data_IF_936248047611
#
_entry.id   IF_936248047611
#
_cell.length_a   1.000
_cell.length_b   1.000
_cell.length_c   1.000
_cell.angle_alpha   90.00
_cell.angle_beta   90.00
_cell.angle_gamma   90.00
#
_symmetry.space_group_name_H-M   'P 1'
#
loop_
_entity.id
_entity.type
_entity.pdbx_description
1 polymer ?
#
# COMPACT_ATOMS: atom_id res chain seq x y z
N UNK A 1 -12.16 4.05 12.53
CA UNK A 1 -11.92 2.55 12.85
C UNK A 1 -11.43 2.15 11.15
N UNK A 2 -10.10 1.82 11.42
CA UNK A 2 -9.26 1.21 10.35
C UNK A 2 -9.62 -0.40 10.17
N UNK A 3 -9.58 -0.98 8.76
CA UNK A 3 -10.21 -2.16 7.95
C UNK A 3 -8.90 -2.37 6.99
N UNK A 4 -9.04 -3.93 7.38
CA UNK A 4 -7.76 -4.74 6.88
C UNK A 4 -8.33 -5.99 6.28
N UNK A 5 -7.81 -5.84 4.66
CA UNK A 5 -8.44 -6.80 4.00
C UNK A 5 -7.27 -7.36 2.82
N UNK A 6 -7.44 -8.83 2.37
CA UNK A 6 -6.99 -9.25 1.49
C UNK A 6 -7.48 -8.83 -0.18
N UNK A 7 -6.98 -8.56 -1.09
CA UNK A 7 -7.61 -8.43 -2.29
C UNK A 7 -7.93 -10.35 -2.51
N UNK A 8 -8.75 -10.12 -3.63
CA UNK A 8 -9.34 -11.51 -4.42
C UNK A 8 -9.89 -11.01 -5.31
N UNK A 9 -8.98 -12.07 -6.52
CA UNK A 9 -9.99 -12.07 -7.75
C UNK A 9 -10.93 -12.89 -7.62
N UNK A 10 -11.84 -11.40 -8.73
CA UNK A 10 -12.88 -11.38 -9.01
C UNK A 10 -13.87 -12.14 -10.05
N UNK A 11 -12.74 -13.09 -10.95
CA UNK A 11 -12.75 -13.80 -11.53
C UNK A 11 -12.81 -15.62 -11.07
N UNK A 12 -12.03 -15.37 -10.05
CA UNK A 12 -11.36 -17.19 -9.76
C UNK A 12 -11.22 -17.22 -8.03
N UNK A 13 -11.38 -16.27 -7.74
CA UNK A 13 -11.55 -16.09 -6.11
C UNK A 13 -10.44 -16.20 -5.69
N UNK A 14 -9.30 -16.17 -6.17
CA UNK A 14 -7.95 -16.21 -5.63
C UNK A 14 -7.19 -15.27 -4.97
N UNK A 15 -6.79 -15.48 -3.65
CA UNK A 15 -5.98 -14.08 -3.07
C UNK A 15 -4.60 -13.68 -3.27
N UNK A 16 -4.02 -14.89 -4.05
CA UNK A 16 -2.59 -15.16 -4.36
C UNK A 16 -2.67 -14.23 -5.77
N UNK A 17 -1.69 -13.01 -5.85
CA UNK A 17 -1.44 -12.08 -6.71
C UNK A 17 -0.49 -11.51 -6.99
N UNK A 18 0.22 -10.88 -8.10
CA UNK A 18 1.26 -10.44 -8.30
C UNK A 18 1.59 -8.62 -8.65
N UNK A 19 2.26 -8.22 -8.52
CA UNK A 19 2.00 -6.58 -8.04
C UNK A 19 3.23 -6.62 -9.29
N UNK A 20 2.32 -5.83 -10.53
CA UNK A 20 3.35 -5.36 -11.49
C UNK A 20 3.45 -3.86 -11.66
N UNK A 21 4.81 -3.65 -11.03
CA UNK A 21 5.28 -2.12 -10.95
C UNK A 21 5.31 -1.23 -12.25
N UNK A 22 5.12 -0.60 -12.08
CA UNK A 22 5.04 0.61 -13.45
C UNK A 22 5.96 1.81 -12.89
N UNK A 23 7.01 2.50 -13.58
CA UNK A 23 7.82 3.48 -13.05
C UNK A 23 8.00 4.36 -14.11
N UNK A 24 8.16 5.48 -14.38
CA UNK A 24 8.35 6.83 -15.89
C UNK A 24 8.36 7.91 -15.17
N UNK A 25 9.39 8.38 -15.40
CA UNK A 25 10.06 9.67 -15.49
C UNK A 25 9.23 10.68 -15.29
N UNK A 26 8.67 11.53 -13.99
CA UNK A 26 8.25 12.46 -13.77
C UNK A 26 6.59 12.65 -13.69
N UNK A 27 6.10 10.94 -13.24
CA UNK A 27 4.62 10.28 -13.02
C UNK A 27 4.78 9.61 -11.88
N UNK A 28 3.73 9.74 -11.28
CA UNK A 28 3.64 8.57 -10.40
C UNK A 28 3.92 7.50 -10.65
N UNK A 29 4.62 6.39 -9.45
CA UNK A 29 4.30 4.84 -9.81
C UNK A 29 3.25 4.53 -9.61
N UNK A 30 3.20 3.64 -10.52
CA UNK A 30 1.41 2.90 -10.32
C UNK A 30 2.02 1.41 -10.00
N UNK A 31 1.52 0.26 -9.67
CA UNK A 31 1.21 -0.95 -9.61
C UNK A 31 0.10 -1.18 -10.31
N UNK A 32 -0.01 -2.48 -11.11
CA UNK A 32 -1.50 -3.26 -11.31
C UNK A 32 -1.07 -4.50 -11.09
N UNK A 33 -2.39 -4.96 -9.97
CA UNK A 33 -2.04 -5.90 -9.76
C UNK A 33 -3.03 -7.26 -10.23
N UNK A 34 -2.40 -8.22 -10.49
CA UNK A 34 -2.22 -9.29 -11.63
C UNK A 34 -3.41 -10.80 -10.65
N UNK A 35 -3.97 -11.45 -10.54
CA UNK A 35 -4.70 -13.14 -10.52
C UNK A 35 -3.47 -13.22 -10.75
N UNK A 36 -2.28 -14.07 -9.60
CA UNK A 36 -1.24 -15.39 -9.76
C UNK A 36 -1.84 -16.95 -10.74
N UNK A 37 -2.90 -17.04 -10.54
CA UNK A 37 -3.78 -18.21 -11.11
C UNK A 37 -4.24 -17.98 -12.06
N UNK A 38 -4.69 -16.64 -13.01
CA UNK A 38 -5.76 -16.71 -13.57
C UNK A 38 -5.47 -15.96 -14.58
N UNK A 39 -4.59 -14.43 -14.41
CA UNK A 39 -3.84 -13.82 -14.87
C UNK A 39 -4.96 -12.53 -15.44
N UNK A 40 -5.99 -12.16 -14.55
CA UNK A 40 -6.61 -11.51 -14.65
C UNK A 40 -6.41 -10.23 -14.21
N UNK A 41 -5.96 -8.96 -14.63
CA UNK A 41 -6.45 -7.90 -14.32
C UNK A 41 -7.38 -7.65 -12.95
N UNK A 42 -6.81 -7.08 -11.71
CA UNK A 42 -7.40 -6.99 -10.03
C UNK A 42 -7.98 -5.54 -9.88
N UNK A 43 -6.55 -4.50 -10.04
CA UNK A 43 -6.69 -3.03 -9.35
C UNK A 43 -5.87 -2.57 -10.42
N UNK A 44 -5.67 -1.32 -10.25
CA UNK A 44 -4.36 -0.26 -10.51
C UNK A 44 -4.14 0.31 -9.17
N UNK A 45 -3.11 0.68 -8.76
CA UNK A 45 -2.95 1.32 -7.39
C UNK A 45 -2.11 2.92 -8.25
N UNK A 46 -1.95 3.87 -7.47
CA UNK A 46 -1.31 5.46 -7.91
C UNK A 46 -0.44 5.64 -6.54
N UNK A 47 1.01 5.07 -6.65
CA UNK A 47 1.48 5.28 -5.12
C UNK A 47 2.18 6.82 -5.13
N UNK A 48 1.80 7.57 -4.14
CA UNK A 48 2.63 8.54 -4.19
C UNK A 48 3.85 8.55 -2.88
N UNK A 49 3.95 7.92 -2.33
CA UNK A 49 5.44 7.08 -1.23
C UNK A 49 5.30 5.49 -1.53
N UNK A 50 6.31 5.05 -1.56
CA UNK A 50 7.10 3.53 -1.34
C UNK A 50 8.11 3.20 -0.13
N UNK A 51 7.53 2.77 0.21
CA UNK A 51 8.57 1.84 1.47
C UNK A 51 8.77 0.18 1.22
N UNK A 52 9.81 0.12 1.63
CA UNK A 52 10.08 -1.80 2.19
C UNK A 52 10.40 -1.87 3.05
N UNK A 53 10.69 -2.63 3.54
CA UNK A 53 11.24 -3.47 4.68
C UNK A 53 12.56 -2.86 5.05
N UNK A 54 13.63 -2.80 4.10
CA UNK A 54 14.51 -1.73 3.91
C UNK A 54 14.51 -0.56 4.75
N UNK A 55 15.02 -0.37 6.25
CA UNK A 55 14.64 0.40 6.81
C UNK A 55 15.13 1.68 6.28
N UNK A 56 16.49 2.09 6.62
CA UNK A 56 17.92 3.61 5.93
C UNK A 56 17.87 3.57 4.80
N UNK A 57 18.27 2.97 3.29
CA UNK A 57 18.59 3.13 1.90
C UNK A 57 17.71 3.37 1.33
N UNK A 58 16.37 3.22 1.56
CA UNK A 58 14.48 3.53 0.93
C UNK A 58 14.56 4.85 1.00
N UNK A 59 14.61 5.41 2.67
CA UNK A 59 14.18 6.97 3.01
C UNK A 59 15.14 8.12 2.52
N UNK A 60 16.72 7.09 2.06
CA UNK A 60 17.84 8.26 1.57
C UNK A 60 17.46 9.05 0.56
N UNK A 61 16.78 7.26 -0.43
CA UNK A 61 16.72 7.76 -2.20
C UNK A 61 15.12 8.44 -2.06
N UNK A 62 14.35 8.34 -1.23
CA UNK A 62 12.81 9.12 -1.27
C UNK A 62 13.25 10.87 -0.87
N UNK A 63 14.16 11.17 0.20
CA UNK A 63 14.34 12.13 0.64
C UNK A 63 15.07 12.89 -0.36
N UNK A 64 15.93 12.90 -1.44
CA UNK A 64 16.78 13.42 -2.35
C UNK A 64 16.16 13.76 -3.34
N UNK A 65 14.71 13.11 -3.85
CA UNK A 65 13.86 13.19 -4.71
C UNK A 65 13.04 14.48 -4.44
N UNK A 66 12.62 14.76 -2.44
CA UNK A 66 11.16 15.69 -1.87
C UNK A 66 12.24 16.68 -1.77
N UNK A 67 13.11 17.65 -3.11
CA UNK A 67 13.60 19.14 -2.50
C UNK A 67 12.79 20.26 -2.02
N UNK A 68 11.70 20.18 -1.82
CA UNK A 68 10.50 20.84 -1.94
C UNK A 68 9.58 20.75 -0.77
N UNK A 69 10.08 20.30 0.13
CA UNK A 69 8.89 19.82 0.98
C UNK A 69 9.49 20.43 2.56
N UNK A 70 8.43 21.35 2.84
CA UNK A 70 8.93 22.34 3.89
C UNK A 70 9.61 21.66 5.62
N UNK A 71 10.32 22.18 5.97
CA UNK A 71 11.42 20.93 7.59
C UNK A 71 10.44 20.49 7.85
N UNK A 72 8.99 21.12 8.34
CA UNK A 72 8.26 20.55 9.49
C UNK A 72 7.82 19.04 8.72
N UNK A 73 7.27 19.31 7.37
CA UNK A 73 6.54 17.88 6.95
C UNK A 73 7.69 17.02 6.88
N UNK A 74 8.95 17.03 6.73
CA UNK A 74 9.80 16.17 6.78
C UNK A 74 10.56 15.44 8.08
N UNK A 75 9.86 16.47 9.39
CA UNK A 75 10.00 15.74 10.52
C UNK A 75 8.43 15.17 10.91
N UNK A 76 7.68 15.13 9.62
CA UNK A 76 6.79 14.19 10.21
C UNK A 76 6.79 13.02 9.53
N UNK A 77 7.41 12.85 8.27
CA UNK A 77 7.45 11.83 7.66
C UNK A 77 8.70 10.64 8.50
N UNK A 78 9.73 12.08 9.23
CA UNK A 78 10.73 10.64 9.64
C UNK A 78 9.81 10.28 11.04
N UNK A 79 9.18 10.98 11.47
CA UNK A 79 8.49 10.38 12.64
C UNK A 79 7.60 9.32 12.21
N UNK A 80 6.66 9.41 11.13
CA UNK A 80 5.96 7.92 11.02
C UNK A 80 6.91 7.21 9.99
N UNK A 81 8.14 6.89 9.82
CA UNK A 81 8.91 6.02 9.53
C UNK A 81 9.94 5.25 10.89
N UNK A 82 10.16 6.39 12.10
CA UNK A 82 10.25 5.92 12.94
C UNK A 82 9.85 4.68 14.05
N UNK A 83 8.37 4.13 13.52
CA UNK A 83 7.63 3.07 13.82
C UNK A 83 8.01 2.01 12.78
N UNK A 84 9.04 1.35 13.61
CA UNK A 84 9.64 -0.30 12.69
C UNK A 84 8.54 -1.01 11.71
N UNK A 85 8.90 -0.53 10.30
CA UNK A 85 7.78 -1.06 9.69
C UNK A 85 7.24 -2.82 9.66
N UNK A 86 8.55 -3.64 10.56
CA UNK A 86 8.04 -4.65 10.90
C UNK A 86 6.60 -5.03 11.82
N UNK A 87 6.89 -4.36 12.95
CA UNK A 87 5.46 -3.83 14.07
C UNK A 87 4.27 -3.52 13.72
N UNK A 88 4.29 -2.43 12.52
CA UNK A 88 3.65 -2.35 12.02
C UNK A 88 2.97 -2.94 10.93
N UNK A 89 3.31 -4.10 9.93
CA UNK A 89 3.38 -5.43 9.59
C UNK A 89 2.57 -6.33 10.16
N UNK A 90 3.55 -6.72 11.56
CA UNK A 90 2.49 -7.95 12.60
C UNK A 90 1.51 -7.45 12.84
N UNK A 91 1.22 -6.28 13.29
CA UNK A 91 0.07 -5.59 13.72
C UNK A 91 -1.57 -5.78 12.79
N UNK A 92 -0.96 -5.51 12.05
CA UNK A 92 -2.01 -5.55 10.67
C UNK A 92 -2.14 -7.00 9.75
N UNK A 93 -1.29 -7.80 10.16
CA UNK A 93 -1.64 -8.76 10.31
C UNK A 93 -2.51 -9.68 11.44
N UNK A 94 -1.97 -9.31 12.92
CA UNK A 94 -3.59 -9.66 13.85
C UNK A 94 -4.54 -8.91 13.44
N UNK A 95 -4.72 -7.99 13.37
CA UNK A 95 -5.86 -7.50 13.22
C UNK A 95 -6.90 -8.37 11.94
N UNK A 96 -6.32 -8.55 10.83
CA UNK A 96 -6.76 -9.33 9.94
C UNK A 96 -7.18 -10.66 10.20
N UNK A 97 -6.37 -11.39 11.24
CA UNK A 97 -7.16 -12.90 11.59
C UNK A 97 -8.28 -12.60 12.66
N UNK A 98 -8.44 -11.43 13.17
CA UNK A 98 -9.30 -10.97 14.01
C UNK A 98 -10.53 -10.35 13.47
N UNK A 99 -10.47 -9.62 12.99
CA UNK A 99 -11.57 -8.50 11.75
C UNK A 99 -12.20 -9.52 10.94
N UNK A 100 -11.64 -10.26 10.24
CA UNK A 100 -11.99 -10.95 9.21
C UNK A 100 -13.04 -10.38 8.44
N UNK A 101 -12.78 -9.08 7.62
CA UNK A 101 -13.20 -8.79 6.78
C UNK A 101 -13.62 -9.38 5.36
N UNK A 102 -15.55 -8.86 5.27
CA UNK A 102 -15.67 -10.23 4.02
C UNK A 102 -16.19 -8.80 2.24
N UNK A 103 -16.47 -7.33 3.13
CA UNK A 103 -16.84 -7.08 1.56
C UNK A 103 -15.91 -6.48 0.62
N UNK A 104 -15.88 -5.96 -0.18
CA UNK A 104 -15.21 -5.67 -1.52
C UNK A 104 -13.89 -4.35 -1.36
N UNK A 105 -13.01 -4.37 -1.68
CA UNK A 105 -12.19 -3.02 -1.52
C UNK A 105 -13.22 -1.52 -2.01
N UNK A 106 -13.78 -2.06 -2.81
CA UNK A 106 -14.49 -0.71 -3.91
C UNK A 106 -15.79 -0.90 -2.83
N UNK A 107 -16.36 -1.42 -1.63
CA UNK A 107 -17.14 -1.17 -1.27
C UNK A 107 -16.84 -0.48 -0.06
N UNK A 108 -16.00 -0.67 0.37
CA UNK A 108 -15.02 -0.04 1.65
C UNK A 108 -14.59 1.34 1.54
N UNK A 109 -14.31 1.26 0.39
CA UNK A 109 -13.93 3.05 -0.09
C UNK A 109 -15.17 4.01 -0.02
N UNK A 110 -16.32 3.19 -0.71
CA UNK A 110 -17.58 3.87 -1.04
C UNK A 110 -18.00 4.08 0.13
N UNK A 111 -17.84 3.79 1.37
CA UNK A 111 -18.47 3.84 2.47
C UNK A 111 -17.88 4.56 3.41
N UNK A 112 -16.29 4.51 3.05
CA UNK A 112 -15.20 5.81 4.03
C UNK A 112 -15.40 7.10 3.43
N UNK A 113 -15.37 7.36 2.08
CA UNK A 113 -15.84 8.43 1.13
C UNK A 113 -17.10 9.26 1.08
N UNK A 114 -18.44 8.38 1.94
CA UNK A 114 -19.77 9.06 2.67
C UNK A 114 -19.22 9.58 4.02
N UNK A 115 -18.51 9.16 4.80
CA UNK A 115 -18.52 10.10 6.61
C UNK A 115 -18.08 11.00 6.73
#
# INVERSE_FOLDING_TARGET
>A
MGTVKFETCSRCGSVDVKNNVYIKRGEPMRIYVECAKCGSFIARYTLTKYTSDKPYESLLKNLRKERFLGSRSAAKIIEEFSVPVSEAFEHIKKLRETLKEKRKVEEIIVELEKT
#
